data_IF_212234880456
#
_entry.id   IF_212234880456
#
_cell.length_a   1.000
_cell.length_b   1.000
_cell.length_c   1.000
_cell.angle_alpha   90.00
_cell.angle_beta   90.00
_cell.angle_gamma   90.00
#
_symmetry.space_group_name_H-M   'P 1'
#
loop_
_entity.id
_entity.type
_entity.pdbx_description
1 polymer ?
#
# COMPACT_ATOMS: atom_id res chain seq x y z
N UNK A 1 -3.60 -9.50 -25.49
CA UNK A 1 -3.44 -8.36 -25.34
C UNK A 1 -4.16 -7.19 -24.78
N UNK A 2 -5.69 -7.23 -25.03
CA UNK A 2 -6.83 -6.59 -24.66
C UNK A 2 -6.77 -6.44 -22.94
N UNK A 3 -6.74 -7.92 -22.44
CA UNK A 3 -6.48 -8.08 -20.80
C UNK A 3 -5.53 -7.10 -20.34
N UNK A 4 -4.46 -7.20 -20.80
CA UNK A 4 -3.05 -6.60 -20.62
C UNK A 4 -3.30 -4.85 -20.35
N UNK A 5 -3.69 -4.74 -21.49
CA UNK A 5 -4.34 -3.08 -20.96
C UNK A 5 -5.82 -2.57 -20.22
N UNK A 6 -6.59 -3.62 -19.97
CA UNK A 6 -7.37 -3.08 -18.62
C UNK A 6 -6.87 -2.93 -17.28
N UNK A 7 -5.40 -4.14 -16.92
CA UNK A 7 -5.04 -3.82 -15.75
C UNK A 7 -4.57 -2.02 -15.44
N UNK A 8 -3.69 -1.58 -16.42
CA UNK A 8 -3.78 -0.04 -16.05
C UNK A 8 -4.43 0.97 -15.89
N UNK A 9 -5.74 0.44 -16.71
CA UNK A 9 -6.60 1.47 -16.30
C UNK A 9 -7.68 0.80 -15.40
N UNK A 10 -7.50 0.10 -14.97
CA UNK A 10 -8.55 -0.42 -13.30
C UNK A 10 -7.62 0.07 -12.62
N UNK A 11 -6.68 -0.35 -12.59
CA UNK A 11 -5.17 0.76 -11.64
C UNK A 11 -5.26 1.87 -11.43
N UNK A 12 -5.45 2.20 -12.28
CA UNK A 12 -5.28 4.01 -12.45
C UNK A 12 -6.52 4.96 -12.47
N UNK A 13 -7.74 3.99 -12.63
CA UNK A 13 -9.13 4.73 -12.48
C UNK A 13 -9.72 3.63 -10.96
N UNK A 14 -9.57 2.54 -10.32
CA UNK A 14 -10.02 1.81 -9.32
C UNK A 14 -9.50 2.95 -8.16
N UNK A 15 -8.13 3.26 -8.55
CA UNK A 15 -7.74 3.51 -6.84
C UNK A 15 -8.46 4.18 -6.04
N UNK A 16 -8.80 5.22 -6.55
CA UNK A 16 -9.55 6.15 -5.75
C UNK A 16 -10.96 5.53 -5.23
N UNK A 17 -11.14 5.01 -6.03
CA UNK A 17 -12.74 4.67 -5.36
C UNK A 17 -12.73 3.76 -4.41
N UNK A 18 -11.82 2.90 -3.95
CA UNK A 18 -11.29 1.93 -3.16
C UNK A 18 -11.06 2.56 -1.88
N UNK A 19 -10.66 3.64 -1.91
CA UNK A 19 -10.15 4.77 -0.41
C UNK A 19 -12.06 5.70 -0.28
N UNK A 20 -12.54 5.34 -1.45
CA UNK A 20 -14.02 5.89 -0.84
C UNK A 20 -14.93 4.70 0.09
N UNK A 21 -14.36 3.09 -0.50
CA UNK A 21 -14.93 2.28 0.20
C UNK A 21 -14.27 2.31 1.86
N UNK A 22 -13.43 2.34 2.29
CA UNK A 22 -12.69 2.76 3.62
C UNK A 22 -13.73 3.71 4.55
N UNK A 23 -13.99 4.87 3.69
CA UNK A 23 -14.75 6.27 4.38
C UNK A 23 -16.06 5.59 4.30
N UNK A 24 -16.84 4.95 3.74
CA UNK A 24 -18.39 4.29 3.96
C UNK A 24 -18.22 3.39 4.93
N UNK A 25 -17.45 2.77 4.93
CA UNK A 25 -17.89 1.80 6.15
C UNK A 25 -17.20 2.32 7.38
N UNK A 26 -16.71 3.08 7.39
CA UNK A 26 -16.36 4.24 8.65
C UNK A 26 -17.43 5.30 8.80
N UNK A 27 -18.18 5.59 8.05
CA UNK A 27 -19.13 6.55 8.16
C UNK A 27 -20.30 5.46 8.65
N UNK A 28 -20.21 4.37 8.32
CA UNK A 28 -21.41 3.41 8.83
C UNK A 28 -21.48 2.49 10.37
N UNK A 29 -20.17 2.65 10.42
CA UNK A 29 -19.87 2.30 11.93
C UNK A 29 -19.90 3.38 12.84
N UNK A 30 -19.79 4.66 12.54
CA UNK A 30 -20.14 5.87 13.13
C UNK A 30 -21.82 5.98 12.93
N UNK A 31 -22.84 5.23 12.21
CA UNK A 31 -23.68 5.89 12.78
C UNK A 31 -24.22 6.83 11.30
N UNK A 32 -23.75 7.53 10.65
CA UNK A 32 -23.47 8.49 9.47
C UNK A 32 -23.56 8.04 8.12
N UNK A 33 -24.23 8.65 7.33
CA UNK A 33 -24.20 8.48 6.04
C UNK A 33 -23.03 8.56 5.37
N UNK A 34 -21.68 9.55 5.37
CA UNK A 34 -20.46 9.75 5.23
C UNK A 34 -20.45 10.30 3.60
N UNK A 35 -19.38 10.53 3.26
CA UNK A 35 -19.43 10.77 1.71
C UNK A 35 -19.20 9.95 0.50
N UNK A 36 -19.72 10.43 -0.55
CA UNK A 36 -19.63 9.80 -1.84
C UNK A 36 -18.70 8.67 -2.02
N UNK A 37 -18.87 7.43 -2.60
CA UNK A 37 -17.54 7.38 -2.81
C UNK A 37 -16.68 7.64 -4.43
N UNK A 38 -17.46 8.34 -5.28
CA UNK A 38 -16.61 9.13 -5.96
C UNK A 38 -15.66 10.56 -5.05
N UNK A 39 -15.97 11.01 -3.89
CA UNK A 39 -15.52 12.10 -3.43
C UNK A 39 -14.30 12.00 -3.76
N UNK A 40 -13.51 11.36 -3.84
CA UNK A 40 -11.87 12.14 -3.90
C UNK A 40 -11.44 11.81 -5.43
N UNK A 41 -12.12 11.39 -6.46
CA UNK A 41 -11.91 11.86 -7.69
C UNK A 41 -12.99 13.35 -7.67
N UNK A 42 -13.56 14.22 -7.14
CA UNK A 42 -13.31 15.11 -7.54
C UNK A 42 -12.93 16.20 -6.57
N UNK A 43 -12.24 15.59 -5.34
CA UNK A 43 -11.29 16.21 -4.67
C UNK A 43 -10.22 16.46 -5.79
N UNK A 44 -9.63 15.39 -6.56
CA UNK A 44 -8.50 15.72 -7.11
C UNK A 44 -8.96 15.99 -8.18
N UNK A 45 -9.82 16.29 -8.92
CA UNK A 45 -10.22 17.13 -10.46
C UNK A 45 -10.60 18.99 -9.53
N UNK A 46 -10.68 19.01 -8.09
CA UNK A 46 -10.85 19.99 -7.96
C UNK A 46 -9.54 20.92 -7.47
N UNK A 47 -8.66 19.88 -7.49
CA UNK A 47 -7.17 20.49 -7.01
C UNK A 47 -6.16 20.63 -7.92
N UNK A 48 -6.68 20.06 -9.32
CA UNK A 48 -6.19 20.48 -10.60
C UNK A 48 -6.24 21.78 -11.01
N UNK A 49 -7.59 22.55 -10.60
CA UNK A 49 -8.01 23.24 -10.96
C UNK A 49 -7.57 24.75 -10.36
N UNK A 50 -7.12 24.30 -8.78
CA UNK A 50 -6.62 25.15 -8.25
C UNK A 50 -5.17 26.00 -8.17
N UNK A 51 -5.12 27.33 -7.96
CA UNK A 51 -3.19 27.56 -8.22
C UNK A 51 -2.83 27.23 -7.07
N UNK A 52 -0.99 26.61 -7.71
CA UNK A 52 -0.51 26.68 -6.81
C UNK A 52 0.68 27.52 -6.01
N UNK A 53 0.39 27.18 -4.76
CA UNK A 53 1.45 28.44 -3.74
C UNK A 53 2.31 27.45 -3.20
N UNK A 54 3.88 28.25 -3.76
CA UNK A 54 5.31 27.35 -3.27
C UNK A 54 5.72 28.73 -2.35
N UNK A 55 6.68 28.18 -1.23
CA UNK A 55 7.49 28.95 -0.53
C UNK A 55 8.72 29.44 -1.26
N UNK A 56 9.06 30.39 -0.83
CA UNK A 56 10.18 30.97 -1.48
C UNK A 56 11.51 30.30 -0.38
N UNK A 57 10.75 29.46 0.31
CA UNK A 57 12.51 28.73 1.05
C UNK A 57 12.52 27.39 0.34
N UNK A 58 11.91 27.04 -0.32
CA UNK A 58 12.06 25.57 -1.00
C UNK A 58 12.87 25.82 -2.31
N UNK A 59 13.04 24.34 -2.64
CA UNK A 59 14.30 24.31 -4.43
C UNK A 59 12.93 23.95 -5.28
N UNK A 60 13.56 23.26 -5.83
CA UNK A 60 13.29 21.85 -6.74
C UNK A 60 12.86 20.44 -6.69
N UNK A 61 13.29 20.58 -5.43
CA UNK A 61 13.44 19.30 -4.60
C UNK A 61 11.68 18.93 -3.68
N UNK A 62 11.04 20.26 -3.42
CA UNK A 62 10.11 20.10 -3.23
C UNK A 62 8.77 19.94 -4.07
N UNK A 63 9.07 20.38 -5.23
CA UNK A 63 8.19 19.26 -6.99
C UNK A 63 8.72 18.31 -7.26
N UNK A 64 9.66 17.82 -6.94
CA UNK A 64 10.49 16.61 -7.36
C UNK A 64 9.42 15.46 -6.21
N UNK A 65 9.46 15.91 -5.06
CA UNK A 65 8.68 14.82 -4.49
C UNK A 65 7.47 14.29 -4.77
N UNK A 66 6.01 15.20 -5.14
CA UNK A 66 5.21 14.58 -5.43
C UNK A 66 4.97 14.20 -7.08
N UNK A 67 6.29 14.83 -7.83
CA UNK A 67 5.78 13.93 -9.09
C UNK A 67 6.78 12.71 -9.03
N UNK A 68 8.01 12.37 -8.12
CA UNK A 68 8.68 11.06 -8.30
C UNK A 68 8.19 9.92 -7.55
N UNK A 69 7.32 10.71 -6.13
CA UNK A 69 6.31 9.95 -5.53
C UNK A 69 5.03 9.11 -6.27
N UNK A 70 4.24 10.16 -7.51
CA UNK A 70 3.43 9.54 -7.95
C UNK A 70 3.86 8.35 -9.29
N UNK A 71 4.93 9.13 -9.67
CA UNK A 71 5.63 8.26 -10.85
C UNK A 71 6.18 6.39 -10.22
N UNK A 72 6.52 6.93 -9.38
CA UNK A 72 7.46 5.58 -8.59
C UNK A 72 5.88 4.64 -8.03
N UNK A 73 4.93 5.13 -7.58
CA UNK A 73 3.61 3.84 -7.36
C UNK A 73 2.77 3.74 -8.93
N UNK A 74 2.89 4.50 -9.77
CA UNK A 74 2.45 3.93 -11.04
C UNK A 74 3.67 3.35 -11.85
N UNK A 75 4.38 3.29 -11.77
CA UNK A 75 5.52 1.92 -12.22
C UNK A 75 5.68 0.77 -11.71
N UNK A 76 5.71 1.33 -10.05
CA UNK A 76 5.23 -0.24 -9.23
C UNK A 76 4.27 -1.03 -9.98
N UNK A 77 2.64 -0.34 -9.64
CA UNK A 77 1.82 -0.76 -10.14
C UNK A 77 1.80 -1.75 -11.55
N UNK A 78 2.70 -1.47 -12.62
CA UNK A 78 2.94 -2.27 -13.73
C UNK A 78 3.77 -3.51 -13.54
N UNK A 79 4.05 -3.62 -12.06
CA UNK A 79 4.77 -5.30 -11.92
C UNK A 79 3.34 -6.04 -11.03
N UNK A 80 2.37 -5.76 -10.58
CA UNK A 80 1.90 -6.27 -9.55
C UNK A 80 0.40 -6.80 -10.84
N UNK A 81 0.30 -8.31 -10.20
CA UNK A 81 -0.87 -8.88 -10.89
C UNK A 81 -2.21 -8.22 -10.72
N UNK A 82 -3.04 -8.42 -11.68
CA UNK A 82 -4.58 -7.94 -11.40
C UNK A 82 -5.15 -8.87 -11.75
N UNK A 83 -5.94 -10.17 -10.68
CA UNK A 83 -6.89 -11.04 -11.01
C UNK A 83 -5.47 -12.26 -11.42
N UNK A 84 -5.84 -12.99 -12.02
CA UNK A 84 -4.91 -14.17 -13.05
C UNK A 84 -4.49 -13.69 -14.32
N UNK A 85 -4.25 -12.48 -14.43
CA UNK A 85 -3.58 -11.58 -15.61
C UNK A 85 -2.20 -11.28 -15.04
N UNK A 86 -1.43 -12.31 -15.59
CA UNK A 86 0.13 -11.58 -15.47
C UNK A 86 0.32 -9.93 -15.38
N UNK A 87 1.24 -9.75 -15.02
CA UNK A 87 1.56 -8.21 -14.89
C UNK A 87 1.93 -7.58 -15.88
N UNK A 88 1.53 -6.53 -16.57
CA UNK A 88 2.39 -5.61 -17.83
C UNK A 88 3.65 -5.94 -18.35
N UNK A 89 4.67 -5.95 -17.14
CA UNK A 89 6.09 -6.24 -16.94
C UNK A 89 6.43 -7.17 -16.03
N UNK A 90 7.38 -7.83 -16.65
CA UNK A 90 7.96 -9.27 -15.51
C UNK A 90 8.98 -9.56 -16.41
N UNK A 91 10.13 -9.78 -15.23
CA UNK A 91 11.49 -10.31 -15.41
C UNK A 91 12.11 -11.10 -14.32
N UNK A 92 12.86 -11.84 -14.44
CA UNK A 92 13.66 -12.30 -13.71
C UNK A 92 14.07 -11.28 -12.03
N UNK A 93 13.37 -11.33 -11.00
CA UNK A 93 14.03 -10.07 -9.84
C UNK A 93 13.31 -9.12 -9.99
N UNK A 94 11.90 -8.98 -10.86
CA UNK A 94 10.96 -7.54 -10.64
C UNK A 94 10.69 -7.35 -9.45
N UNK A 95 10.68 -8.16 -8.12
CA UNK A 95 10.27 -7.91 -6.77
C UNK A 95 11.29 -6.83 -6.18
N UNK A 96 12.42 -6.95 -6.18
CA UNK A 96 13.21 -5.80 -6.04
C UNK A 96 12.89 -4.90 -6.77
N UNK A 97 12.98 -4.17 -7.69
CA UNK A 97 12.89 -3.46 -8.74
C UNK A 97 11.67 -2.56 -7.82
N UNK A 98 10.16 -3.69 -7.82
CA UNK A 98 9.45 -3.01 -7.01
C UNK A 98 9.82 -2.49 -5.88
N UNK A 99 10.11 -3.05 -4.83
CA UNK A 99 10.27 -2.76 -3.58
C UNK A 99 11.00 -1.39 -3.66
N UNK A 100 12.29 -1.52 -4.51
CA UNK A 100 12.60 -0.21 -4.69
C UNK A 100 12.03 1.47 -4.95
N UNK A 101 11.53 1.07 -6.17
CA UNK A 101 10.45 2.01 -6.53
C UNK A 101 9.36 2.65 -5.35
N UNK A 102 8.90 2.11 -4.67
CA UNK A 102 8.41 2.11 -3.35
C UNK A 102 9.26 3.23 -2.16
N UNK A 103 10.35 2.73 -2.13
CA UNK A 103 11.51 3.21 -1.32
C UNK A 103 11.89 4.67 -2.23
N UNK A 104 12.25 4.26 -3.47
CA UNK A 104 12.11 5.86 -4.28
C UNK A 104 11.25 7.06 -4.24
N UNK A 105 9.91 6.73 -4.31
CA UNK A 105 8.79 7.36 -4.00
C UNK A 105 9.15 7.76 -2.20
N UNK A 106 9.03 7.18 -1.39
CA UNK A 106 9.27 7.57 0.10
C UNK A 106 10.16 8.54 -0.02
N UNK A 107 11.68 8.23 0.07
CA UNK A 107 12.80 9.03 -0.34
C UNK A 107 12.35 10.80 -0.74
N UNK A 108 11.47 10.86 -1.99
CA UNK A 108 11.41 11.92 -2.39
C UNK A 108 10.48 12.68 -1.47
N UNK A 109 9.30 12.23 -1.27
CA UNK A 109 8.42 12.66 -0.25
C UNK A 109 8.89 13.12 1.30
N UNK A 110 10.08 12.29 1.56
CA UNK A 110 11.23 12.87 2.90
C UNK A 110 11.92 13.87 2.75
N UNK A 111 12.58 13.90 0.90
CA UNK A 111 13.11 14.82 0.70
C UNK A 111 12.44 16.46 0.73
N UNK A 112 11.34 16.16 0.20
CA UNK A 112 10.54 16.98 0.03
C UNK A 112 9.99 17.81 1.21
N UNK A 113 9.79 16.76 2.04
CA UNK A 113 9.38 17.72 3.37
C UNK A 113 10.76 17.99 3.98
N UNK A 114 11.59 17.72 4.30
CA UNK A 114 12.98 18.92 4.66
C UNK A 114 13.51 19.52 4.28
N UNK A 115 12.98 19.62 2.61
CA UNK A 115 13.33 21.11 1.85
C UNK A 115 12.64 22.20 2.42
N UNK A 116 11.25 22.39 2.96
CA UNK A 116 10.55 23.71 3.40
C UNK A 116 11.37 23.84 4.62
N UNK A 117 12.22 23.01 5.28
CA UNK A 117 12.72 23.50 6.56
C UNK A 117 12.33 23.88 7.46
N UNK A 118 10.74 23.55 7.93
CA UNK A 118 10.03 23.17 9.02
C UNK A 118 10.34 22.16 9.68
N UNK A 119 10.40 22.32 10.88
CA UNK A 119 10.43 21.65 12.31
C UNK A 119 9.81 20.09 12.06
N UNK A 120 8.42 20.77 11.99
CA UNK A 120 7.15 19.67 11.80
C UNK A 120 7.31 18.78 10.95
N UNK A 121 7.70 19.37 9.86
CA UNK A 121 8.17 18.17 8.57
C UNK A 121 9.17 17.46 9.06
N UNK A 122 10.05 17.63 9.13
CA UNK A 122 11.44 17.14 10.22
C UNK A 122 11.13 16.13 10.86
N UNK A 123 10.16 16.45 11.63
CA UNK A 123 9.87 15.24 12.90
C UNK A 123 9.30 14.49 12.08
N UNK A 124 7.71 14.00 11.08
CA UNK A 124 7.15 13.44 10.35
C UNK A 124 7.61 12.93 9.61
N UNK A 125 9.00 13.41 9.11
CA UNK A 125 9.85 12.43 7.70
C UNK A 125 10.75 11.65 8.46
N UNK A 126 11.27 12.05 9.77
CA UNK A 126 12.12 10.93 10.96
C UNK A 126 10.99 9.99 11.27
N UNK A 127 9.82 9.87 11.80
CA UNK A 127 9.00 9.19 11.78
C UNK A 127 8.52 8.35 10.56
N UNK A 128 7.89 8.95 9.88
CA UNK A 128 8.07 7.96 8.29
C UNK A 128 9.09 7.05 8.06
N UNK A 129 9.94 7.58 7.84
CA UNK A 129 11.46 6.87 7.56
C UNK A 129 12.02 5.89 8.95
N UNK A 130 11.62 5.80 9.62
CA UNK A 130 12.02 4.94 11.03
C UNK A 130 10.78 3.75 10.74
N UNK A 131 9.29 3.97 10.46
CA UNK A 131 8.58 3.18 10.02
C UNK A 131 9.04 2.69 8.99
N UNK A 132 9.17 2.79 8.01
CA UNK A 132 9.79 2.07 6.74
C UNK A 132 10.57 1.49 6.75
N UNK A 133 11.79 1.52 7.66
CA UNK A 133 12.83 0.61 8.16
C UNK A 133 12.14 -1.06 8.45
N UNK A 134 11.24 -0.74 9.12
CA UNK A 134 10.56 -1.94 9.78
C UNK A 134 9.65 -2.42 9.08
N UNK A 135 8.23 -1.78 8.64
CA UNK A 135 7.77 -2.57 6.49
C UNK A 135 8.28 -2.97 6.07
N UNK A 136 9.80 -2.24 5.67
CA UNK A 136 10.54 -3.22 4.32
C UNK A 136 11.12 -4.55 4.88
N UNK A 137 11.63 -4.82 5.78
CA UNK A 137 12.13 -5.70 6.76
C UNK A 137 11.03 -6.84 6.33
N UNK A 138 9.50 -6.59 7.33
CA UNK A 138 8.53 -7.27 7.32
C UNK A 138 8.30 -8.01 5.52
N UNK A 139 8.24 -6.79 4.28
CA UNK A 139 7.71 -6.96 2.83
C UNK A 139 9.00 -7.93 2.75
N UNK A 140 10.14 -7.56 2.87
CA UNK A 140 11.43 -8.85 1.46
C UNK A 140 11.33 -10.04 2.57
N UNK A 141 10.74 -10.58 4.27
CA UNK A 141 10.64 -11.67 4.96
C UNK A 141 9.11 -12.36 3.97
N UNK A 142 8.66 -11.56 3.90
CA UNK A 142 6.96 -12.02 2.79
C UNK A 142 7.61 -12.35 1.47
N UNK A 143 8.39 -11.38 1.18
CA UNK A 143 9.09 -11.92 -0.22
C UNK A 143 9.32 -13.21 -1.06
N UNK A 144 10.19 -13.04 -0.21
CA UNK A 144 11.20 -14.54 0.30
C UNK A 144 10.61 -16.29 0.35
N UNK A 145 9.65 -15.61 0.84
CA UNK A 145 8.21 -16.70 1.45
C UNK A 145 8.08 -17.14 0.61
N UNK A 146 7.45 -15.96 -0.46
CA UNK A 146 6.55 -16.12 -1.90
C UNK A 146 7.18 -16.42 -3.23
N UNK A 147 8.65 -16.14 -3.33
CA UNK A 147 10.00 -16.34 -4.03
C UNK A 147 10.28 -18.38 -3.78
N UNK A 148 10.09 -18.86 -2.42
CA UNK A 148 10.39 -20.18 -1.99
C UNK A 148 8.95 -20.67 -2.28
N UNK A 149 7.82 -20.17 -1.82
CA UNK A 149 6.64 -21.27 -2.23
C UNK A 149 6.87 -21.83 -3.73
N UNK A 150 6.82 -20.59 -4.49
CA UNK A 150 6.48 -20.54 -5.95
C UNK A 150 7.64 -20.74 -6.99
N UNK A 151 8.87 -21.07 -6.26
CA UNK A 151 10.06 -21.42 -7.27
C UNK A 151 10.42 -20.27 -7.78
N UNK A 152 9.90 -19.04 -8.14
CA UNK A 152 10.27 -18.12 -9.38
C UNK A 152 10.51 -17.07 -8.41
N UNK A 153 11.44 -16.20 -9.24
CA UNK A 153 11.71 -14.86 -8.68
C UNK A 153 11.27 -13.19 -9.48
N UNK A 154 10.32 -14.04 -10.04
CA UNK A 154 9.07 -13.31 -11.11
C UNK A 154 7.88 -12.70 -9.74
N UNK A 155 7.60 -11.38 -9.73
CA UNK A 155 6.90 -10.93 -8.62
C UNK A 155 5.12 -11.80 -9.24
N UNK A 156 5.02 -11.41 -10.56
CA UNK A 156 3.21 -12.15 -10.72
C UNK A 156 3.42 -13.53 -10.27
N UNK A 157 4.46 -14.21 -10.85
CA UNK A 157 4.38 -15.54 -10.47
C UNK A 157 4.35 -16.20 -9.08
N UNK A 158 4.93 -15.07 -8.09
CA UNK A 158 5.17 -15.38 -6.93
C UNK A 158 4.27 -15.58 -6.28
N UNK A 159 2.96 -14.48 -6.57
CA UNK A 159 1.43 -14.37 -6.07
C UNK A 159 0.86 -15.66 -6.74
N UNK A 160 0.57 -16.01 -8.00
CA UNK A 160 -0.28 -16.43 -8.71
C UNK A 160 -0.02 -18.17 -8.53
N UNK A 161 1.25 -18.05 -8.27
CA UNK A 161 1.55 -19.74 -8.64
C UNK A 161 1.50 -20.15 -6.91
N UNK A 162 1.52 -18.91 -5.87
CA UNK A 162 1.95 -19.73 -4.22
C UNK A 162 1.04 -20.71 -3.59
N UNK A 163 -0.02 -20.70 -4.41
CA UNK A 163 -1.28 -21.51 -3.66
C UNK A 163 -0.89 -23.13 -3.94
N UNK A 164 -0.50 -23.11 -5.88
CA UNK A 164 -0.72 -24.07 -6.36
C UNK A 164 0.19 -25.70 -5.35
N UNK A 165 0.43 -25.44 -4.78
CA UNK A 165 0.93 -27.05 -3.57
C UNK A 165 -0.17 -27.26 -2.89
N UNK A 166 -0.03 -28.91 -3.27
CA UNK A 166 -1.37 -29.50 -2.67
C UNK A 166 -1.27 -29.79 -0.79
N UNK A 167 -0.17 -29.19 -0.16
CA UNK A 167 0.53 -28.93 1.12
C UNK A 167 -0.19 -28.15 1.69
N UNK A 168 -0.91 -28.57 2.80
CA UNK A 168 -2.02 -27.63 3.79
C UNK A 168 -0.94 -26.45 4.74
N UNK A 169 0.51 -26.56 5.06
CA UNK A 169 1.06 -25.83 5.19
C UNK A 169 1.53 -24.62 4.83
N UNK A 170 1.71 -24.63 2.83
CA UNK A 170 1.72 -23.96 2.31
C UNK A 170 0.88 -22.86 2.15
N UNK A 171 -0.80 -23.32 2.30
CA UNK A 171 -1.52 -22.32 2.57
C UNK A 171 -1.35 -21.99 3.88
N UNK A 172 -1.00 -22.17 5.45
CA UNK A 172 -1.20 -21.38 6.65
C UNK A 172 0.28 -20.39 6.58
N UNK A 173 1.07 -20.92 5.81
CA UNK A 173 2.05 -19.80 5.49
C UNK A 173 1.68 -18.64 4.90
N UNK A 174 1.35 -18.75 3.16
CA UNK A 174 0.28 -17.88 3.09
C UNK A 174 -0.58 -17.01 3.68
N UNK A 175 -1.38 -17.14 4.53
CA UNK A 175 -1.97 -16.80 5.42
C UNK A 175 -1.56 -16.01 6.26
N UNK A 176 -0.12 -15.74 6.61
CA UNK A 176 0.60 -15.55 7.40
C UNK A 176 1.65 -14.28 7.30
N UNK A 177 1.78 -14.70 5.93
CA UNK A 177 2.20 -13.66 4.45
C UNK A 177 1.09 -12.55 4.56
N UNK A 178 -0.05 -13.25 4.13
CA UNK A 178 -1.50 -11.99 4.36
C UNK A 178 -1.82 -11.25 5.08
N UNK A 179 -1.53 -11.24 6.44
CA UNK A 179 -1.31 -10.87 7.41
C UNK A 179 -0.36 -10.03 7.71
N UNK A 180 1.23 -10.64 7.37
CA UNK A 180 1.99 -9.30 7.97
C UNK A 180 2.27 -8.22 6.25
N UNK A 181 1.83 -8.59 5.06
CA UNK A 181 1.92 -7.65 3.97
C UNK A 181 0.39 -6.49 4.59
N UNK A 182 -0.46 -7.34 5.40
CA UNK A 182 -1.51 -6.28 5.73
C UNK A 182 -1.45 -5.38 6.80
N UNK A 183 -0.20 -6.14 7.89
CA UNK A 183 0.02 -5.08 8.36
C UNK A 183 0.81 -3.63 7.76
N UNK A 184 1.87 -4.08 7.18
CA UNK A 184 2.50 -3.53 5.72
C UNK A 184 1.18 -2.21 5.03
N UNK A 185 0.71 -2.69 4.33
CA UNK A 185 -0.48 -2.32 3.96
C UNK A 185 -1.01 -1.03 4.61
N UNK A 186 -1.33 -1.47 6.06
CA UNK A 186 -1.85 -0.68 7.22
C UNK A 186 -0.41 0.93 7.42
N UNK A 187 0.58 0.23 7.39
CA UNK A 187 1.64 1.50 7.74
C UNK A 187 2.19 2.10 6.65
N UNK A 188 2.30 1.58 5.51
CA UNK A 188 2.77 2.05 4.54
C UNK A 188 1.66 3.07 3.78
N UNK A 189 0.05 3.12 3.73
CA UNK A 189 -0.88 3.73 4.33
C UNK A 189 -1.45 4.86 5.00
N UNK A 190 -0.42 4.95 6.33
CA UNK A 190 -0.87 5.78 7.39
C UNK A 190 -1.79 5.71 8.23
N UNK A 191 -2.54 4.33 7.99
CA UNK A 191 -3.80 3.83 8.37
C UNK A 191 -3.44 3.24 9.93
N UNK A 192 -4.71 3.37 10.68
CA UNK A 192 -4.70 3.34 12.01
C UNK A 192 -4.43 1.46 12.21
N UNK A 193 -3.84 1.49 12.90
CA UNK A 193 -3.29 1.96 14.03
C UNK A 193 -1.89 2.87 14.06
N UNK A 194 -1.44 3.09 12.91
CA UNK A 194 0.02 3.74 12.75
C UNK A 194 -0.35 4.94 13.04
N UNK A 195 -1.39 5.37 12.00
CA UNK A 195 -1.28 6.91 12.04
C UNK A 195 -3.00 7.09 11.50
N UNK A 196 -3.31 8.28 11.58
CA UNK A 196 -4.42 8.56 11.33
C UNK A 196 -5.02 9.73 10.01
N UNK A 197 -5.05 9.40 9.03
CA UNK A 197 -5.31 10.91 7.92
C UNK A 197 -6.19 11.81 7.69
N UNK A 198 -6.92 11.58 9.17
CA UNK A 198 -7.56 12.81 9.60
C UNK A 198 -7.62 14.02 10.72
N UNK A 199 -6.26 13.48 10.80
CA UNK A 199 -5.84 14.02 12.64
C UNK A 199 -4.62 14.94 11.63
N UNK A 200 -5.26 16.45 11.34
CA UNK A 200 -4.56 17.74 11.49
C UNK A 200 -3.86 18.29 12.87
N UNK A 201 -3.54 17.74 13.78
CA UNK A 201 -2.80 18.20 14.68
C UNK A 201 -1.18 17.75 14.60
N UNK A 202 -1.20 19.21 14.24
CA UNK A 202 0.46 19.18 14.06
C UNK A 202 1.54 18.31 15.03
N UNK A 203 1.55 17.83 16.06
CA UNK A 203 2.73 17.54 16.95
C UNK A 203 2.14 15.86 16.81
N UNK A 204 1.46 15.33 16.06
CA UNK A 204 0.89 14.24 16.30
C UNK A 204 0.71 13.64 14.50
N UNK A 205 0.99 14.96 13.90
CA UNK A 205 0.95 14.24 12.42
C UNK A 205 1.94 13.24 12.30
N UNK A 206 2.26 12.28 10.91
CA UNK A 206 3.34 11.10 10.87
C UNK A 206 3.29 11.88 9.51
N UNK A 207 2.43 11.32 8.30
CA UNK A 207 1.85 11.58 7.25
C UNK A 207 1.81 12.73 6.47
N UNK A 208 0.50 13.59 7.16
CA UNK A 208 -0.05 14.39 6.32
C UNK A 208 0.99 15.57 6.99
N UNK A 209 1.70 15.54 7.67
CA UNK A 209 2.79 16.61 7.93
C UNK A 209 3.53 16.56 6.89
N UNK A 210 4.20 16.07 6.30
CA UNK A 210 4.87 15.57 5.29
C UNK A 210 4.62 16.27 3.85
N UNK A 211 3.54 16.72 3.59
CA UNK A 211 2.87 16.76 3.04
C UNK A 211 1.49 18.19 2.81
N UNK A 212 1.77 18.94 4.46
CA UNK A 212 1.44 20.23 4.69
C UNK A 212 1.46 21.51 3.74
N UNK A 213 2.54 22.05 3.50
CA UNK A 213 2.77 23.04 3.02
C UNK A 213 2.74 22.70 1.43
N UNK A 214 1.94 21.18 0.44
CA UNK A 214 1.69 21.33 -0.51
C UNK A 214 0.66 21.67 -0.66
N UNK A 215 0.28 22.07 -2.20
CA UNK A 215 -1.00 22.78 -2.60
C UNK A 215 -1.76 22.77 -3.93
N UNK A 216 -2.88 22.78 -4.12
CA UNK A 216 -3.17 22.93 -5.61
C UNK A 216 -2.68 21.70 -6.16
N UNK A 217 -2.17 21.15 -7.59
CA UNK A 217 -1.98 20.29 -8.41
C UNK A 217 -1.05 19.40 -7.78
N UNK A 218 0.44 19.61 -6.99
CA UNK A 218 0.88 19.09 -6.02
C UNK A 218 0.62 18.00 -4.93
N UNK A 219 -0.75 18.84 -4.44
CA UNK A 219 -1.07 18.02 -2.94
C UNK A 219 -2.24 17.22 -4.07
N UNK A 220 -2.74 17.32 -5.22
CA UNK A 220 -3.71 16.38 -6.20
C UNK A 220 -2.87 15.19 -6.25
N UNK A 221 -1.36 14.97 -6.84
CA UNK A 221 -0.85 14.18 -7.03
C UNK A 221 0.04 13.34 -6.27
N UNK A 222 -0.16 13.97 -5.12
CA UNK A 222 0.08 13.55 -3.37
C UNK A 222 -1.10 12.36 -3.23
N UNK A 223 -2.30 13.19 -3.07
CA UNK A 223 -3.64 12.76 -2.94
C UNK A 223 -3.98 11.32 -3.48
N UNK A 224 -3.69 11.48 -5.13
CA UNK A 224 -3.52 10.44 -6.28
C UNK A 224 -2.62 9.14 -5.88
N UNK A 225 -1.49 9.67 -5.42
CA UNK A 225 -0.35 8.86 -5.70
C UNK A 225 -0.57 7.68 -4.29
N UNK A 226 -1.05 8.26 -3.02
CA UNK A 226 -1.45 7.41 -2.05
C UNK A 226 -2.43 6.78 -2.07
N UNK A 227 -3.55 7.14 -3.04
CA UNK A 227 -4.77 5.96 -3.64
C UNK A 227 -3.87 4.88 -4.20
N UNK A 228 -3.53 5.34 -4.87
CA UNK A 228 -2.71 3.83 -6.03
C UNK A 228 -2.41 3.43 -5.30
N UNK A 229 -1.31 3.77 -3.93
CA UNK A 229 0.24 3.19 -3.35
C UNK A 229 -1.11 2.20 -2.38
N UNK A 230 -2.72 2.58 -1.39
CA UNK A 230 -3.49 1.59 -1.36
C UNK A 230 -3.97 0.55 -1.97
N UNK A 231 -3.96 0.78 -3.73
CA UNK A 231 -4.41 -0.22 -4.31
C UNK A 231 -3.50 -1.30 -4.18
N UNK A 232 -2.31 -0.27 -4.72
CA UNK A 232 -1.54 -1.78 -4.70
C UNK A 232 -0.94 -2.65 -3.84
N UNK A 233 -0.74 -2.27 -3.09
CA UNK A 233 -1.14 -3.03 -1.19
C UNK A 233 -2.33 -3.63 -1.57
N UNK A 234 -3.45 -3.44 -1.18
CA UNK A 234 -4.23 -3.91 -1.05
C UNK A 234 -4.33 -5.01 -2.47
N UNK A 235 -3.74 -4.72 -3.62
CA UNK A 235 -3.82 -5.80 -4.68
C UNK A 235 -3.24 -7.21 -4.28
N UNK A 236 -1.70 -6.49 -3.37
CA UNK A 236 -0.89 -8.11 -3.01
C UNK A 236 -1.67 -8.95 -2.27
N UNK A 237 -2.36 -7.99 -1.11
CA UNK A 237 -3.14 -9.23 0.12
C UNK A 237 -4.22 -9.92 -0.52
N UNK A 238 -4.80 -8.96 -1.42
CA UNK A 238 -5.94 -10.01 -1.92
C UNK A 238 -5.77 -10.75 -3.22
N UNK A 239 -4.12 -10.71 -3.80
CA UNK A 239 -3.83 -11.99 -4.26
C UNK A 239 -3.16 -13.33 -3.88
N UNK A 240 -2.47 -12.59 -2.35
CA UNK A 240 -2.15 -13.76 -1.17
C UNK A 240 -3.68 -14.19 -1.09
N UNK A 241 -4.37 -13.72 -0.64
CA UNK A 241 -5.81 -14.42 0.31
C UNK A 241 -6.47 -15.55 -0.83
N UNK A 242 -6.69 -15.00 -1.86
CA UNK A 242 -6.65 -15.49 -3.44
C UNK A 242 -5.99 -16.92 -3.42
N UNK A 243 -4.91 -16.68 -3.50
CA UNK A 243 -3.86 -18.27 -3.66
C UNK A 243 -3.98 -18.94 -2.30
N UNK A 244 -3.96 -18.46 -1.13
CA UNK A 244 -4.01 -19.47 -0.01
C UNK A 244 -5.37 -19.95 0.05
N UNK A 245 -6.96 -19.45 -0.20
CA UNK A 245 -8.22 -19.70 0.11
C UNK A 245 -8.18 -20.92 -1.45
N UNK A 246 -9.01 -21.68 -1.02
CA UNK A 246 -9.69 -22.32 -2.10
C UNK A 246 -10.99 -22.72 -2.95
N UNK A 247 -10.60 -21.19 -3.30
CA UNK A 247 -11.66 -20.64 -3.97
C UNK A 247 -12.20 -20.79 -5.34
N UNK A 248 -12.09 -22.38 -5.92
CA UNK A 248 -12.31 -22.80 -7.33
C UNK A 248 -11.37 -22.15 -8.22
N UNK A 249 -11.80 -22.60 -9.34
CA UNK A 249 -11.14 -22.75 -10.68
C UNK A 249 -11.63 -21.15 -11.33
N UNK A 250 -12.34 -20.40 -10.48
CA UNK A 250 -12.61 -19.09 -10.79
C UNK A 250 -12.53 -17.72 -10.21
N UNK A 251 -10.78 -17.79 -10.31
CA UNK A 251 -10.24 -16.41 -10.28
C UNK A 251 -10.43 -15.48 -11.35
N UNK A 252 -11.26 -14.89 -11.33
CA UNK A 252 -12.03 -13.53 -12.66
C UNK A 252 -11.77 -12.11 -12.03
N UNK A 253 -12.01 -11.34 -12.45
CA UNK A 253 -12.12 -10.05 -12.64
C UNK A 253 -13.09 -9.87 -11.07
N UNK A 254 -14.14 -10.24 -11.04
CA UNK A 254 -15.86 -10.21 -10.18
C UNK A 254 -14.96 -10.60 -8.86
N UNK A 255 -13.84 -11.89 -8.43
CA UNK A 255 -13.30 -12.08 -7.53
C UNK A 255 -12.15 -11.45 -7.22
N UNK A 256 -11.55 -11.18 -7.72
CA UNK A 256 -10.67 -10.18 -7.45
C UNK A 256 -10.86 -8.55 -6.35
N UNK A 257 -12.41 -8.46 -7.77
CA UNK A 257 -13.06 -7.02 -7.24
C UNK A 257 -13.60 -7.03 -5.76
N UNK A 258 -14.22 -8.78 -5.70
CA UNK A 258 -14.79 -8.65 -4.57
C UNK A 258 -13.98 -8.77 -3.35
N UNK A 259 -12.46 -9.36 -3.34
CA UNK A 259 -11.53 -9.94 -2.61
C UNK A 259 -10.65 -8.02 -2.22
N UNK A 260 -10.58 -7.15 -3.27
CA UNK A 260 -10.00 -5.92 -3.04
C UNK A 260 -11.22 -5.24 -2.45
N UNK A 261 -12.33 -5.23 -2.34
CA UNK A 261 -13.51 -4.61 -2.01
C UNK A 261 -13.30 -5.22 -0.06
N UNK A 262 -13.00 -6.80 0.14
CA UNK A 262 -13.11 -7.02 1.57
C UNK A 262 -11.69 -6.19 2.09
N UNK A 263 -10.71 -6.27 1.27
CA UNK A 263 -9.29 -5.73 1.83
C UNK A 263 -9.74 -4.34 2.61
N UNK A 264 -10.30 -3.61 1.52
CA UNK A 264 -10.85 -2.04 2.20
C UNK A 264 -12.01 -2.22 3.10
N UNK A 265 -13.02 -2.80 2.87
CA UNK A 265 -13.89 -3.17 4.45
C UNK A 265 -13.18 -3.72 5.67
N UNK A 266 -11.60 -4.66 5.55
CA UNK A 266 -10.92 -4.76 6.56
C UNK A 266 -10.75 -3.55 7.19
N UNK A 267 -9.90 -2.92 6.37
CA UNK A 267 -9.13 -1.24 6.75
C UNK A 267 -10.09 -0.69 7.53
N UNK A 268 -11.28 -0.04 7.07
CA UNK A 268 -12.24 0.59 7.12
C UNK A 268 -13.03 -0.02 8.73
N UNK A 269 -13.20 -1.59 9.50
CA UNK A 269 -13.03 -2.07 10.22
C UNK A 269 -12.50 -1.75 11.48
N UNK A 270 -10.88 -2.10 10.74
CA UNK A 270 -9.93 -1.86 11.87
C UNK A 270 -9.81 -0.70 12.09
N UNK A 271 -10.12 0.46 10.80
CA UNK A 271 -10.30 2.14 11.47
C UNK A 271 -11.43 2.55 12.46
N UNK A 272 -12.14 1.72 12.63
CA UNK A 272 -12.95 2.30 13.56
C UNK A 272 -13.25 1.28 14.69
N UNK A 273 -12.63 0.05 14.90
CA UNK A 273 -12.51 -0.60 16.04
C UNK A 273 -11.05 -0.77 16.72
N UNK A 274 -10.53 0.00 16.40
CA UNK A 274 -8.95 0.29 16.82
C UNK A 274 -8.86 2.08 17.14
N UNK A 275 -8.27 2.19 18.10
CA UNK A 275 -7.47 3.50 18.05
C UNK A 275 -6.24 3.37 17.64
N UNK A 276 -5.87 4.65 17.00
CA UNK A 276 -4.06 5.14 17.53
C UNK A 276 -3.56 4.67 18.02
N UNK A 277 -2.16 4.09 18.07
CA UNK A 277 -1.14 3.55 19.21
C UNK A 277 -0.56 4.22 19.22
N UNK A 278 0.49 4.41 20.45
CA UNK A 278 1.05 5.42 21.08
C UNK A 278 2.38 5.19 20.08
N UNK A 279 3.53 6.00 19.43
CA UNK A 279 4.50 5.79 18.82
C UNK A 279 5.66 4.57 18.82
N UNK A 280 5.65 4.69 20.58
CA UNK A 280 6.63 3.56 21.19
C UNK A 280 6.16 2.21 20.98
N UNK A 281 5.00 2.14 20.63
CA UNK A 281 3.99 0.76 20.43
C UNK A 281 4.52 0.27 18.90
N UNK A 282 4.36 1.22 17.78
CA UNK A 282 4.49 1.07 16.71
C UNK A 282 5.39 -0.02 15.94
N UNK A 283 6.90 0.20 16.55
CA UNK A 283 7.85 -0.60 16.16
C UNK A 283 7.40 -2.01 15.99
N UNK A 284 6.60 -2.31 17.85
CA UNK A 284 6.84 -3.46 18.17
C UNK A 284 5.69 -4.41 17.11
N UNK A 285 4.84 -3.55 17.14
CA UNK A 285 3.52 -4.14 16.00
C UNK A 285 4.54 -4.54 14.29
N UNK A 286 5.06 -3.82 13.77
CA UNK A 286 5.39 -3.71 12.87
C UNK A 286 6.82 -5.20 12.98
N UNK A 287 7.90 -5.35 14.26
CA UNK A 287 8.03 -6.37 14.30
C UNK A 287 7.39 -7.65 14.45
N UNK A 288 6.01 -7.81 14.41
CA UNK A 288 5.19 -8.80 15.36
C UNK A 288 5.08 -9.00 13.14
N UNK A 289 4.41 -7.99 12.53
CA UNK A 289 4.27 -8.55 11.07
C UNK A 289 5.43 -8.94 10.35
N UNK A 290 6.91 -8.20 10.48
CA UNK A 290 7.98 -9.20 10.03
C UNK A 290 8.10 -10.98 11.03
N UNK A 291 7.85 -10.99 12.12
CA UNK A 291 8.00 -12.06 12.50
C UNK A 291 7.11 -13.10 12.51
N UNK A 292 5.68 -12.97 11.75
CA UNK A 292 4.69 -13.58 11.07
C UNK A 292 5.55 -14.11 9.63
N UNK A 293 6.02 -13.07 8.72
CA UNK A 293 6.46 -13.51 7.64
C UNK A 293 7.60 -14.62 7.80
N UNK A 294 8.62 -14.68 9.31
CA UNK A 294 9.86 -15.12 9.45
C UNK A 294 9.19 -16.33 9.96
N UNK A 295 8.01 -16.91 10.48
CA UNK A 295 7.68 -18.01 10.86
C UNK A 295 7.22 -18.34 9.34
N UNK A 296 5.98 -17.83 8.42
CA UNK A 296 6.03 -18.67 7.44
C UNK A 296 6.71 -18.74 6.42
N UNK A 297 8.14 -18.36 6.54
CA UNK A 297 9.55 -18.87 6.06
C UNK A 297 9.92 -20.00 6.70
N UNK A 298 10.05 -20.53 7.90
CA UNK A 298 10.20 -21.49 8.27
C UNK A 298 9.19 -23.05 7.95
N UNK A 299 8.16 -22.38 8.06
CA UNK A 299 7.17 -23.58 7.68
C UNK A 299 7.39 -23.80 6.26
N UNK A 300 7.06 -22.98 5.21
CA UNK A 300 7.96 -22.97 4.01
C UNK A 300 9.39 -23.73 3.93
N UNK A 301 10.28 -23.82 4.57
CA UNK A 301 11.48 -24.68 4.35
C UNK A 301 11.22 -25.89 4.88
N UNK A 302 10.44 -26.14 5.95
CA UNK A 302 10.30 -27.74 6.47
C UNK A 302 9.72 -28.70 5.78
N UNK A 303 8.77 -28.30 4.99
CA UNK A 303 7.74 -29.39 4.21
C UNK A 303 8.28 -29.67 2.69
N UNK A 304 9.85 -29.16 2.59
CA UNK A 304 10.69 -30.04 1.38
C UNK A 304 11.66 -31.12 1.86
N UNK A 305 11.83 -32.47 1.31
CA UNK A 305 13.04 -33.09 1.58
C UNK A 305 14.00 -32.76 1.34
#
# INVERSE_FOLDING_TARGET
MTARLLHPVVFLLGAPLLLGVVVKVKALAAGRKGAPLLQLYFDIWRLLRKEMVLSRTTTWVFLAGPAAGLASVVLAGLFIPVGRVEAPLGFTGDFILFAYLLALGRFFTAAAALDTGSAFEGMGAVREVTFACFTELALFFSLIVLARLSGSLNLSRMILAAGSGPIPAARVALLLVAASVFLVLLAENCRIPFDDPNTHLELTMIHEVMVLDHSGPALGAVLYGAALKFFLFSSLVAGLLASALPLGGAWGWGLYAALLAAVAVLVGVVESVMARLRLVHVPRLLIGGGLLAAFALLLAVKDMP
#
